data_IF_624866293709
#
_entry.id   IF_624866293709
#
_cell.length_a   1.000
_cell.length_b   1.000
_cell.length_c   1.000
_cell.angle_alpha   90.00
_cell.angle_beta   90.00
_cell.angle_gamma   90.00
#
_symmetry.space_group_name_H-M   'P 1'
#
loop_
_entity.id
_entity.type
_entity.pdbx_description
1 polymer ?
#
# COMPACT_ATOMS: atom_id res chain seq x y z
N UNK A 1 3.54 6.06 -9.35
CA UNK A 1 3.80 7.49 -9.45
C UNK A 1 3.31 8.72 -10.77
N UNK A 2 3.16 7.92 -11.84
CA UNK A 2 2.40 8.93 -13.04
C UNK A 2 1.41 9.51 -12.54
N UNK A 3 0.57 8.59 -11.70
CA UNK A 3 -0.94 9.32 -11.20
C UNK A 3 -0.82 10.23 -10.36
N UNK A 4 -0.05 9.95 -9.41
CA UNK A 4 0.26 11.16 -8.40
C UNK A 4 0.84 11.80 -8.83
N UNK A 5 1.60 12.16 -9.28
CA UNK A 5 2.44 13.74 -9.92
C UNK A 5 0.94 14.43 -11.46
N UNK A 6 0.28 13.52 -11.95
CA UNK A 6 -0.90 14.03 -12.06
C UNK A 6 -2.06 14.77 -12.11
N UNK A 7 -1.64 14.23 -10.07
CA UNK A 7 -2.95 14.58 -9.66
C UNK A 7 -2.28 15.78 -8.75
N UNK A 8 -1.05 16.69 -9.15
CA UNK A 8 -0.27 17.53 -8.46
C UNK A 8 0.12 17.20 -6.62
N UNK A 9 0.14 15.88 -6.53
CA UNK A 9 0.77 15.22 -5.10
C UNK A 9 1.85 15.30 -5.46
N UNK A 10 2.46 16.22 -4.58
CA UNK A 10 3.96 16.26 -4.41
C UNK A 10 4.34 14.62 -3.58
N UNK A 11 5.81 14.25 -4.69
CA UNK A 11 5.87 12.76 -4.57
C UNK A 11 6.55 12.78 -3.35
N UNK A 12 7.21 13.88 -2.98
CA UNK A 12 7.98 13.45 -0.95
C UNK A 12 7.04 13.40 -0.24
N UNK A 13 5.38 14.30 -0.14
CA UNK A 13 4.62 13.74 0.58
C UNK A 13 3.87 12.53 0.12
N UNK A 14 4.34 11.64 -0.32
CA UNK A 14 3.76 10.00 -1.13
C UNK A 14 4.76 9.28 -0.64
N UNK A 15 3.91 7.72 0.79
CA UNK A 15 4.92 7.10 0.18
C UNK A 15 4.25 5.73 -0.40
N UNK A 16 4.65 4.83 -0.89
CA UNK A 16 4.88 3.39 -1.75
C UNK A 16 5.40 2.80 -0.31
N UNK A 17 4.31 1.76 0.04
CA UNK A 17 4.99 0.45 0.99
C UNK A 17 4.19 -0.25 0.35
N UNK A 18 4.92 -1.55 0.65
CA UNK A 18 4.90 -3.08 0.78
C UNK A 18 4.38 -3.21 1.82
N UNK A 19 2.61 -4.09 2.12
CA UNK A 19 2.35 -4.57 3.34
C UNK A 19 2.88 -6.23 3.81
N UNK A 20 4.26 -6.60 2.64
CA UNK A 20 5.18 -7.26 3.59
C UNK A 20 6.34 -6.62 2.64
N UNK A 21 7.29 -6.03 3.42
CA UNK A 21 8.52 -5.19 3.33
C UNK A 21 9.73 -6.20 2.66
N UNK A 22 9.28 -7.40 2.65
CA UNK A 22 10.70 -8.23 1.90
C UNK A 22 10.15 -9.07 0.84
N UNK A 23 11.38 -9.60 0.49
CA UNK A 23 11.87 -10.64 -1.07
C UNK A 23 11.33 -11.84 -0.63
N UNK A 24 9.67 -12.73 -0.53
CA UNK A 24 9.89 -13.99 0.14
C UNK A 24 10.22 -14.88 -1.73
N UNK A 25 10.93 -15.83 -1.14
CA UNK A 25 11.81 -16.74 -2.50
C UNK A 25 11.35 -18.01 -2.20
N UNK A 26 11.21 -18.93 -3.51
CA UNK A 26 11.34 -20.11 -3.18
C UNK A 26 12.75 -20.67 -2.82
N UNK A 27 12.87 -21.14 -1.77
CA UNK A 27 13.74 -22.17 -1.21
C UNK A 27 14.78 -22.76 -2.37
N UNK A 28 16.32 -22.40 -2.01
CA UNK A 28 17.41 -22.83 -3.05
C UNK A 28 17.04 -21.41 -4.23
N UNK A 29 16.52 -20.69 -4.33
CA UNK A 29 16.09 -19.82 -5.47
C UNK A 29 15.80 -18.48 -5.21
N UNK A 30 17.25 -17.91 -4.79
CA UNK A 30 16.56 -16.44 -4.19
C UNK A 30 16.24 -15.25 -5.27
N UNK A 31 15.80 -15.47 -6.36
CA UNK A 31 15.81 -14.73 -7.53
C UNK A 31 14.86 -14.77 -7.85
N UNK A 32 13.62 -15.74 -7.09
CA UNK A 32 12.50 -16.14 -7.58
C UNK A 32 10.99 -14.87 -6.37
N UNK A 33 10.17 -14.58 -7.12
CA UNK A 33 9.10 -13.94 -6.14
C UNK A 33 7.83 -14.99 -5.46
N UNK A 34 7.56 -14.93 -4.76
CA UNK A 34 6.58 -15.76 -4.05
C UNK A 34 5.08 -15.17 -3.69
N UNK A 35 4.26 -15.56 -3.54
CA UNK A 35 3.09 -15.07 -2.70
C UNK A 35 3.47 -15.00 -1.02
N UNK A 36 3.65 -14.18 -0.11
CA UNK A 36 4.41 -14.22 1.03
C UNK A 36 3.10 -15.26 1.47
N UNK A 37 3.28 -16.23 3.03
CA UNK A 37 2.64 -16.93 3.86
C UNK A 37 1.50 -15.92 4.55
N UNK A 38 0.54 -16.20 5.03
CA UNK A 38 -0.53 -15.53 6.05
C UNK A 38 0.70 -15.50 7.40
N UNK A 39 1.26 -15.79 8.08
CA UNK A 39 2.29 -15.73 8.97
C UNK A 39 3.45 -14.69 8.51
N UNK A 40 4.09 -14.37 7.09
CA UNK A 40 4.87 -13.40 7.17
C UNK A 40 4.16 -12.43 6.73
N UNK A 41 2.84 -12.42 5.93
CA UNK A 41 1.95 -11.29 6.14
C UNK A 41 1.60 -10.81 7.52
N UNK A 42 1.65 -11.29 8.72
CA UNK A 42 1.45 -11.11 9.96
C UNK A 42 2.71 -10.52 10.30
N UNK A 43 3.72 -10.77 9.98
CA UNK A 43 5.03 -10.22 10.58
C UNK A 43 5.23 -8.70 9.73
N UNK A 44 5.14 -8.88 8.61
CA UNK A 44 4.93 -7.33 7.49
C UNK A 44 3.78 -6.66 8.09
N UNK A 45 2.63 -6.74 8.32
CA UNK A 45 1.73 -6.13 9.39
C UNK A 45 2.46 -4.83 11.22
N UNK A 46 3.55 -5.95 11.23
CA UNK A 46 3.67 -5.55 12.55
C UNK A 46 4.70 -4.00 12.10
N UNK A 47 5.78 -4.27 10.89
CA UNK A 47 6.34 -2.86 9.78
C UNK A 47 5.41 -2.34 9.91
N UNK A 48 4.93 -2.56 9.27
CA UNK A 48 3.34 -0.97 8.76
C UNK A 48 2.72 -0.52 10.07
N UNK A 49 2.46 -1.23 11.14
CA UNK A 49 1.90 -0.31 12.37
C UNK A 49 3.42 0.19 12.56
N UNK A 50 4.50 -0.42 13.04
CA UNK A 50 5.57 0.88 13.66
C UNK A 50 6.00 2.01 12.34
N UNK A 51 5.48 1.53 11.32
CA UNK A 51 5.79 2.90 10.61
C UNK A 51 4.67 3.68 10.80
N UNK A 52 3.43 3.78 10.82
CA UNK A 52 2.20 4.86 11.28
C UNK A 52 2.51 5.06 12.64
N UNK A 53 2.97 4.23 13.48
CA UNK A 53 3.27 4.81 14.65
C UNK A 53 4.46 5.95 15.01
N UNK A 54 5.59 5.99 14.22
CA UNK A 54 6.46 6.71 14.02
C UNK A 54 6.46 7.81 13.14
N UNK A 55 5.30 7.96 11.94
CA UNK A 55 4.90 9.09 11.36
C UNK A 55 4.09 9.70 12.46
N UNK A 56 2.95 9.57 13.39
CA UNK A 56 2.17 9.75 14.44
C UNK A 56 3.61 10.72 15.50
N UNK A 57 4.91 9.88 15.86
CA UNK A 57 5.18 10.04 16.63
C UNK A 57 5.69 11.37 16.40
N UNK A 58 6.44 11.45 14.73
CA UNK A 58 7.09 12.84 14.65
C UNK A 58 6.24 14.00 13.82
N UNK A 59 4.81 13.82 14.40
CA UNK A 59 4.15 14.91 14.25
C UNK A 59 3.50 15.00 12.68
N UNK A 60 3.74 13.68 11.94
CA UNK A 60 2.76 13.67 10.75
C UNK A 60 1.57 13.93 10.76
N UNK A 61 0.62 14.15 10.01
CA UNK A 61 -0.75 14.58 9.78
C UNK A 61 -1.85 12.99 9.65
N UNK A 62 -2.31 12.85 9.53
CA UNK A 62 -3.20 11.43 9.73
C UNK A 62 -3.28 11.21 7.76
N UNK A 63 -2.65 9.92 7.31
CA UNK A 63 -2.41 9.59 6.16
C UNK A 63 -3.44 9.35 5.62
N UNK A 64 -3.96 10.12 4.47
CA UNK A 64 -5.04 8.77 3.37
C UNK A 64 -4.14 7.47 2.87
N UNK A 65 -4.67 6.49 3.28
CA UNK A 65 -4.04 4.92 3.15
C UNK A 65 -4.95 4.16 2.04
N UNK A 66 -4.45 3.87 1.20
CA UNK A 66 -4.62 3.51 0.10
C UNK A 66 -4.48 2.06 -0.33
N UNK A 67 -5.17 0.92 -0.49
CA UNK A 67 -4.53 -0.58 -0.67
C UNK A 67 -4.50 -1.17 -1.95
N UNK A 68 -3.13 -0.51 -2.38
CA UNK A 68 -2.97 -1.06 -3.53
C UNK A 68 -3.22 -2.63 -4.13
N UNK A 69 -4.37 -3.44 -4.63
CA UNK A 69 -4.17 -4.80 -4.62
C UNK A 69 -5.15 -5.21 -3.65
N UNK A 70 -5.81 -6.49 -3.94
CA UNK A 70 -6.72 -6.98 -2.95
C UNK A 70 -6.16 -7.72 -1.62
N UNK A 71 -5.16 -8.49 -1.73
CA UNK A 71 -4.06 -8.63 -0.68
C UNK A 71 -4.46 -7.83 0.39
N UNK A 72 -3.19 -6.67 -0.38
CA UNK A 72 -3.16 -5.57 0.54
C UNK A 72 -4.58 -4.97 1.39
N UNK A 73 -5.82 -4.68 0.52
CA UNK A 73 -6.71 -4.31 1.21
C UNK A 73 -7.38 -5.47 2.46
N UNK A 74 -7.25 -7.11 2.13
CA UNK A 74 -7.79 -7.90 2.86
C UNK A 74 -6.74 -7.45 4.24
N UNK A 75 -5.61 -7.57 3.94
CA UNK A 75 -4.55 -7.26 5.41
C UNK A 75 -4.65 -6.16 6.16
N UNK A 76 -5.12 -5.08 5.51
CA UNK A 76 -5.86 -3.90 6.21
C UNK A 76 -6.59 -4.36 7.24
N UNK A 77 -7.91 -4.80 6.39
CA UNK A 77 -9.20 -5.23 6.88
C UNK A 77 -9.22 -6.31 8.10
N UNK A 78 -8.28 -7.36 7.89
CA UNK A 78 -7.92 -8.35 9.07
C UNK A 78 -7.07 -7.59 10.30
N UNK A 79 -6.98 -6.51 10.35
CA UNK A 79 -5.53 -5.66 11.17
C UNK A 79 -6.88 -4.62 11.96
N UNK A 80 -8.26 -4.08 11.11
CA UNK A 80 -9.04 -2.85 11.59
C UNK A 80 -8.58 -1.92 10.77
N UNK A 81 -7.65 -1.39 9.72
CA UNK A 81 -7.15 -0.33 9.36
C UNK A 81 -8.22 -0.12 8.46
N UNK A 82 -8.86 0.96 8.44
CA UNK A 82 -9.33 1.55 7.36
C UNK A 82 -8.69 1.77 6.38
N UNK A 83 -8.97 1.27 5.30
CA UNK A 83 -7.70 1.33 3.58
C UNK A 83 -9.05 1.09 2.21
N UNK A 84 -8.84 2.25 1.89
CA UNK A 84 -9.76 2.38 0.70
C UNK A 84 -9.04 0.89 -0.78
N UNK A 85 -9.59 0.37 -0.78
CA UNK A 85 -8.85 -0.61 -1.94
C UNK A 85 -9.13 -0.01 -2.98
N UNK A 86 -7.84 -0.49 -4.29
CA UNK A 86 -7.30 0.39 -5.53
C UNK A 86 -7.20 -1.26 -6.22
N UNK A 87 -7.72 -0.92 -7.35
CA UNK A 87 -7.06 -2.27 -7.83
C UNK A 87 -5.97 -2.02 -8.25
N UNK A 88 -5.12 -3.26 -8.20
CA UNK A 88 -3.87 -3.37 -8.49
C UNK A 88 -3.42 -2.74 -10.30
N UNK A 89 -2.67 -2.25 -10.60
CA UNK A 89 -2.17 -1.55 -12.09
C UNK A 89 -1.95 -2.71 -12.89
N UNK A 90 -0.85 -3.80 -12.21
CA UNK A 90 -0.38 -4.50 -13.13
C UNK A 90 -1.46 -5.35 -13.75
N UNK A 91 -1.19 -6.12 -14.47
CA UNK A 91 -1.81 -7.96 -15.24
C UNK A 91 -3.85 -6.49 -16.01
N UNK A 92 -3.40 -5.81 -16.99
CA UNK A 92 -4.60 -4.84 -17.33
C UNK A 92 -5.01 -3.75 -16.01
N UNK A 93 -4.52 -3.64 -15.30
CA UNK A 93 -5.60 -3.01 -14.18
C UNK A 93 -5.23 -1.66 -14.14
N UNK A 94 -4.17 -1.59 -14.60
CA UNK A 94 -3.81 0.15 -14.97
C UNK A 94 -4.32 1.42 -15.06
N UNK A 95 -5.90 1.16 -16.15
CA UNK A 95 -6.44 2.22 -16.34
C UNK A 95 -7.88 2.47 -15.01
N UNK A 96 -8.43 1.10 -14.40
CA UNK A 96 -8.92 1.25 -13.04
C UNK A 96 -8.09 1.50 -12.24
N UNK A 97 -7.29 1.57 -11.61
CA UNK A 97 -6.11 1.66 -10.70
C UNK A 97 -6.31 3.33 -10.98
N UNK A 98 -5.67 4.19 -12.00
CA UNK A 98 -5.80 5.44 -12.17
C UNK A 98 -7.22 6.25 -11.92
N UNK A 99 -8.30 5.56 -12.18
CA UNK A 99 -9.59 5.52 -11.64
C UNK A 99 -9.93 6.10 -10.19
N UNK A 100 -9.82 4.86 -9.70
CA UNK A 100 -9.93 4.64 -8.38
C UNK A 100 -8.82 5.47 -7.68
N UNK A 101 -7.73 5.66 -7.91
CA UNK A 101 -6.87 6.91 -7.40
C UNK A 101 -7.14 7.97 -7.42
N UNK A 102 -7.61 8.64 -8.59
CA UNK A 102 -7.98 9.68 -8.45
C UNK A 102 -9.55 9.67 -7.46
N UNK A 103 -10.46 9.23 -7.62
CA UNK A 103 -11.49 9.74 -6.93
C UNK A 103 -10.98 9.64 -5.63
N UNK A 104 -10.15 8.53 -4.73
CA UNK A 104 -9.82 8.66 -3.79
C UNK A 104 -9.23 10.26 -2.91
N UNK A 105 -8.44 10.37 -4.06
CA UNK A 105 -7.91 11.67 -3.34
C UNK A 105 -8.60 12.89 -3.83
N UNK A 106 -9.67 12.65 -5.00
CA UNK A 106 -10.64 13.88 -5.12
C UNK A 106 -11.68 14.07 -3.91
N UNK A 107 -11.60 13.09 -3.32
CA UNK A 107 -12.81 12.91 -2.42
C UNK A 107 -12.15 13.24 -0.83
N UNK A 108 -10.87 12.80 -0.26
CA UNK A 108 -10.46 12.76 0.75
C UNK A 108 -9.05 13.86 0.91
N UNK A 109 -8.39 14.22 -0.18
CA UNK A 109 -6.95 15.23 0.16
C UNK A 109 -7.73 16.74 -0.23
N UNK A 110 -8.63 17.43 0.08
CA UNK A 110 -8.96 18.58 -0.43
C UNK A 110 -8.20 19.53 0.59
#
# INVERSE_FOLDING_TARGET
WSAIIEKGINPYDTLLWNIFPFHPHKEGNPLTNRTPTDREQQVGWEYTKRLLDLHIELGGAEPLVLAVGQKSADTMGKFGLSAIGLRHPANGGANLYRQGFAEAVDTYLK
#
